data_IF_977404726511
#
_entry.id   IF_977404726511
#
_cell.length_a   1.000
_cell.length_b   1.000
_cell.length_c   1.000
_cell.angle_alpha   90.00
_cell.angle_beta   90.00
_cell.angle_gamma   90.00
#
_symmetry.space_group_name_H-M   'P 1'
#
loop_
_entity.id
_entity.type
_entity.pdbx_description
1 polymer ?
#
# COMPACT_ATOMS: atom_id res chain seq x y z
N UNK A 1 -9.08 6.53 18.92
CA UNK A 1 -7.86 6.70 19.70
C UNK A 1 -6.94 6.90 19.05
N UNK A 2 -6.35 7.50 19.46
CA UNK A 2 -5.22 8.13 19.19
C UNK A 2 -3.82 7.63 18.35
N UNK A 3 -3.53 7.20 17.31
CA UNK A 3 -2.43 6.15 16.95
C UNK A 3 -0.95 7.17 17.57
N UNK A 4 -0.43 6.42 18.64
CA UNK A 4 1.24 7.41 18.99
C UNK A 4 1.71 7.10 17.89
N UNK A 5 2.55 7.67 17.45
CA UNK A 5 3.27 7.49 16.13
C UNK A 5 4.64 6.86 17.06
N UNK A 6 4.80 5.66 17.29
CA UNK A 6 6.30 5.26 17.41
C UNK A 6 7.43 5.09 16.22
N UNK A 7 7.63 6.34 15.93
CA UNK A 7 8.72 6.78 15.38
C UNK A 7 10.25 6.43 16.24
N UNK A 8 11.35 5.56 15.45
CA UNK A 8 12.07 5.45 15.51
C UNK A 8 12.87 6.01 14.77
N UNK A 9 13.48 7.35 14.93
CA UNK A 9 13.93 8.43 14.19
C UNK A 9 15.21 7.90 13.31
N UNK A 10 15.46 6.75 13.20
CA UNK A 10 16.44 5.94 12.57
C UNK A 10 16.92 6.15 11.07
N UNK A 11 15.66 5.88 10.91
CA UNK A 11 15.34 5.40 9.15
C UNK A 11 14.22 6.28 8.54
N UNK A 12 14.07 8.14 8.77
CA UNK A 12 13.85 8.80 7.92
C UNK A 12 14.73 8.82 6.91
N UNK A 13 13.87 8.72 5.36
CA UNK A 13 14.22 8.70 4.36
C UNK A 13 13.20 10.28 3.83
N UNK A 14 14.47 10.93 2.75
CA UNK A 14 14.00 12.21 2.24
C UNK A 14 13.74 12.10 0.92
N UNK A 15 12.40 12.61 0.54
CA UNK A 15 12.46 12.48 -1.23
C UNK A 15 11.57 13.95 -1.08
N UNK A 16 12.05 14.16 -2.66
CA UNK A 16 11.29 15.23 -3.27
C UNK A 16 10.27 14.95 -3.97
N UNK A 17 9.05 15.50 -3.52
CA UNK A 17 7.51 15.49 -4.19
C UNK A 17 7.50 16.42 -5.03
N UNK A 18 7.53 15.94 -6.63
CA UNK A 18 7.11 17.21 -7.85
C UNK A 18 5.83 17.24 -8.09
N UNK A 19 5.75 18.04 -8.54
CA UNK A 19 4.34 18.26 -9.22
C UNK A 19 4.19 19.73 -9.66
N UNK A 20 3.04 19.57 -10.55
CA UNK A 20 2.83 20.89 -11.29
C UNK A 20 2.05 22.35 -10.63
N UNK A 21 2.13 23.10 -10.14
CA UNK A 21 1.56 24.30 -9.66
C UNK A 21 0.28 24.71 -10.05
N UNK A 22 1.00 24.66 -11.31
CA UNK A 22 -0.44 25.31 -11.87
C UNK A 22 -1.68 24.83 -12.22
N UNK A 23 -1.44 23.30 -12.38
CA UNK A 23 -2.38 22.33 -12.16
C UNK A 23 -3.00 21.80 -11.06
N UNK A 24 -2.45 22.19 -9.75
CA UNK A 24 -2.70 22.54 -8.19
C UNK A 24 -4.04 23.38 -8.68
N UNK A 25 -3.47 24.48 -8.85
CA UNK A 25 -4.49 25.80 -8.49
C UNK A 25 -5.25 25.81 -9.65
N UNK A 26 -5.46 24.83 -10.76
CA UNK A 26 -6.75 24.55 -11.45
C UNK A 26 -7.67 23.71 -10.59
N UNK A 27 -6.99 22.46 -9.94
CA UNK A 27 -8.22 21.26 -8.89
C UNK A 27 -8.63 21.99 -7.71
N UNK A 28 -7.40 23.50 -7.29
CA UNK A 28 -8.12 23.72 -6.06
C UNK A 28 -9.47 24.85 -6.26
N UNK A 29 -9.24 25.44 -7.55
CA UNK A 29 -10.35 26.44 -8.30
C UNK A 29 -11.84 25.45 -8.71
N UNK A 30 -11.94 24.47 -8.53
CA UNK A 30 -12.91 23.48 -9.03
C UNK A 30 -13.89 23.50 -7.95
N UNK A 31 -15.29 23.38 -8.61
CA UNK A 31 -16.47 23.37 -7.50
C UNK A 31 -16.10 21.91 -6.77
N UNK A 32 -16.60 21.57 -5.70
CA UNK A 32 -16.61 20.35 -5.28
C UNK A 32 -17.04 19.28 -5.42
N UNK A 33 -18.25 19.40 -6.30
CA UNK A 33 -19.02 18.32 -7.04
C UNK A 33 -17.96 17.42 -8.35
N UNK A 34 -17.37 18.42 -9.48
CA UNK A 34 -16.38 18.40 -9.83
C UNK A 34 -15.10 17.63 -9.30
N UNK A 35 -14.45 18.08 -8.16
CA UNK A 35 -13.47 18.04 -7.64
C UNK A 35 -13.65 16.55 -6.90
N UNK A 36 -14.72 15.76 -7.10
CA UNK A 36 -15.34 14.53 -5.89
C UNK A 36 -15.17 14.06 -7.46
N UNK A 37 -15.49 13.89 -8.56
CA UNK A 37 -15.75 13.16 -9.77
C UNK A 37 -14.69 12.63 -10.11
N UNK A 38 -13.18 13.53 -9.99
CA UNK A 38 -11.83 13.22 -10.11
C UNK A 38 -11.78 12.17 -9.20
N UNK A 39 -12.12 11.65 -7.58
CA UNK A 39 -12.22 10.97 -7.03
C UNK A 39 -12.87 10.13 -7.19
N UNK A 40 -12.42 8.43 -7.04
CA UNK A 40 -13.47 6.96 -7.25
C UNK A 40 -13.99 6.61 -5.62
N UNK A 41 -14.28 8.00 -5.35
CA UNK A 41 -15.11 7.83 -3.68
C UNK A 41 -16.51 8.17 -4.62
N UNK A 42 -17.65 7.41 -4.93
CA UNK A 42 -18.96 7.50 -5.67
C UNK A 42 -19.51 6.71 -4.53
N UNK A 43 -19.18 5.48 -3.55
CA UNK A 43 -20.30 4.72 -2.59
C UNK A 43 -20.14 5.81 -0.76
N UNK A 44 -19.14 7.09 -0.94
CA UNK A 44 -19.87 7.28 0.45
C UNK A 44 -20.81 8.71 0.73
N UNK A 45 -20.84 8.58 1.93
CA UNK A 45 -22.27 9.20 2.38
C UNK A 45 -21.57 10.90 2.00
N UNK A 46 -22.82 11.35 2.10
CA UNK A 46 -22.72 13.46 1.79
C UNK A 46 -22.05 13.76 2.75
N UNK A 47 -21.90 13.29 3.68
CA UNK A 47 -20.68 14.32 5.03
C UNK A 47 -19.76 13.46 4.61
N UNK A 48 -19.31 12.17 4.66
CA UNK A 48 -17.95 11.85 4.19
C UNK A 48 -17.15 12.68 3.10
N UNK A 49 -18.67 12.63 2.03
CA UNK A 49 -17.64 13.24 0.45
C UNK A 49 -17.11 15.08 0.99
N UNK A 50 -17.89 15.39 1.59
CA UNK A 50 -17.57 17.16 2.41
C UNK A 50 -16.34 16.98 2.53
N UNK A 51 -16.27 16.30 3.59
CA UNK A 51 -15.07 15.73 4.89
C UNK A 51 -13.65 15.56 3.70
N UNK A 52 -13.73 14.83 2.97
CA UNK A 52 -12.59 14.18 1.36
C UNK A 52 -12.36 15.25 0.96
N UNK A 53 -13.27 15.94 0.08
CA UNK A 53 -13.46 17.25 -0.45
C UNK A 53 -12.35 18.54 0.29
N UNK A 54 -12.89 18.14 1.33
CA UNK A 54 -12.45 19.44 1.69
C UNK A 54 -10.30 19.38 2.49
N UNK A 55 -10.32 18.30 2.70
CA UNK A 55 -9.58 17.30 3.09
C UNK A 55 -8.15 17.42 1.37
N UNK A 56 -8.73 17.17 0.71
CA UNK A 56 -7.88 17.38 -0.76
C UNK A 56 -7.70 18.98 -0.80
N UNK A 57 -8.71 19.60 -1.10
CA UNK A 57 -8.44 21.29 -0.94
C UNK A 57 -7.33 22.00 -0.29
N UNK A 58 -7.56 21.56 0.89
CA UNK A 58 -6.57 21.80 2.09
C UNK A 58 -4.76 21.45 2.04
N UNK A 59 -4.46 19.91 1.33
CA UNK A 59 -3.73 19.73 0.68
C UNK A 59 -2.83 20.28 -0.28
N UNK A 60 -4.01 20.42 -1.24
CA UNK A 60 -3.57 21.51 -2.90
C UNK A 60 -3.44 22.37 -2.25
N UNK A 61 -4.10 23.18 -1.63
CA UNK A 61 -3.49 24.63 -1.24
C UNK A 61 -2.17 25.15 -0.21
N UNK A 62 -1.95 24.04 0.44
CA UNK A 62 -0.68 23.75 0.73
C UNK A 62 0.48 23.66 -0.47
N UNK A 63 0.57 22.64 -1.23
CA UNK A 63 1.15 22.57 -2.22
C UNK A 63 1.22 24.24 -2.88
N UNK A 64 0.57 24.28 -2.76
CA UNK A 64 0.00 26.16 -3.90
C UNK A 64 0.79 27.10 -3.10
N UNK A 65 0.61 27.40 -1.60
CA UNK A 65 1.57 27.71 -0.58
C UNK A 65 3.36 27.71 -0.87
N UNK A 66 3.55 26.61 -1.45
CA UNK A 66 5.15 25.94 -0.90
C UNK A 66 5.97 27.62 -1.98
N UNK A 67 5.26 27.81 -3.02
CA UNK A 67 5.57 28.33 -4.22
C UNK A 67 6.85 28.07 -4.75
N UNK A 68 6.78 26.31 -4.98
CA UNK A 68 7.70 25.60 -5.69
C UNK A 68 6.82 24.22 -6.46
N UNK A 69 7.32 24.12 -6.82
CA UNK A 69 7.38 22.80 -7.79
C UNK A 69 7.48 21.23 -7.43
N UNK A 70 8.65 22.28 -6.29
CA UNK A 70 9.35 20.71 -5.95
C UNK A 70 9.51 20.93 -4.22
N UNK A 71 8.62 19.94 -3.69
CA UNK A 71 8.97 20.05 -1.76
C UNK A 71 10.00 18.59 -1.57
N UNK A 72 10.79 19.04 -0.74
CA UNK A 72 11.57 17.77 0.07
C UNK A 72 10.51 17.76 1.28
N UNK A 73 10.11 16.23 1.37
CA UNK A 73 9.03 15.52 2.43
C UNK A 73 9.95 14.67 2.85
N UNK A 74 9.99 14.11 4.34
CA UNK A 74 10.43 13.33 5.14
C UNK A 74 9.64 12.16 5.25
N UNK A 75 9.72 11.04 4.90
CA UNK A 75 9.15 9.98 4.85
C UNK A 75 9.41 8.29 6.15
N UNK A 76 8.85 8.22 6.76
CA UNK A 76 9.20 7.32 7.69
C UNK A 76 8.58 6.24 7.73
N UNK A 77 8.90 4.90 8.62
CA UNK A 77 8.82 3.95 8.59
C UNK A 77 7.61 3.45 9.73
N UNK A 78 6.84 3.12 9.18
CA UNK A 78 5.67 2.59 10.60
C UNK A 78 6.01 1.49 11.11
N UNK A 79 5.36 1.07 12.36
CA UNK A 79 5.82 0.04 12.76
C UNK A 79 5.60 -1.67 11.93
N UNK A 80 4.55 -1.31 11.55
CA UNK A 80 4.38 -2.51 9.95
C UNK A 80 4.99 -2.27 9.24
N UNK A 81 6.40 -1.78 8.87
CA UNK A 81 7.39 -1.82 7.89
C UNK A 81 6.68 -0.60 6.68
N UNK A 82 5.38 -0.34 6.83
CA UNK A 82 4.58 0.56 5.74
C UNK A 82 5.82 2.14 5.77
N UNK A 83 5.93 2.60 4.72
CA UNK A 83 7.02 3.92 4.36
C UNK A 83 5.78 5.29 4.21
N UNK A 84 5.54 6.16 5.30
CA UNK A 84 4.36 7.20 5.10
C UNK A 84 5.61 8.49 5.40
N UNK A 85 4.45 9.43 4.19
CA UNK A 85 4.59 10.54 4.32
C UNK A 85 4.61 11.54 5.93
N UNK A 86 5.80 12.08 6.51
CA UNK A 86 5.00 13.01 7.40
C UNK A 86 4.45 14.12 7.17
N UNK A 87 3.54 14.42 7.96
CA UNK A 87 2.31 15.61 7.63
C UNK A 87 1.66 15.51 6.38
N UNK A 88 1.75 15.83 5.15
CA UNK A 88 0.88 15.62 3.99
C UNK A 88 2.07 15.39 3.24
N UNK A 89 1.57 15.02 1.42
CA UNK A 89 2.50 14.73 0.67
C UNK A 89 1.69 13.99 -0.37
N UNK A 90 2.01 13.61 -1.52
CA UNK A 90 1.51 13.05 -2.60
C UNK A 90 0.92 11.85 -2.33
N UNK A 91 1.02 10.85 -1.65
CA UNK A 91 0.46 9.99 -1.09
C UNK A 91 -0.85 9.87 -0.88
N UNK A 92 -1.18 11.21 -0.38
CA UNK A 92 -2.88 11.31 0.16
C UNK A 92 -3.78 11.73 -0.93
N UNK A 93 -3.37 11.91 -2.04
CA UNK A 93 -4.29 12.22 -3.32
C UNK A 93 -4.83 10.98 -3.69
N UNK A 94 -6.18 10.59 -4.65
CA UNK A 94 -6.47 9.30 -5.41
C UNK A 94 -5.78 9.89 -6.69
N UNK A 95 -5.16 8.34 -7.38
CA UNK A 95 -4.88 8.23 -8.61
C UNK A 95 -4.80 9.00 -9.57
N UNK A 96 -6.18 9.81 -9.52
CA UNK A 96 -6.51 10.36 -10.87
C UNK A 96 -5.79 11.91 -10.52
N UNK A 97 -6.38 12.63 -9.55
CA UNK A 97 -5.79 13.61 -8.76
C UNK A 97 -4.31 13.46 -9.02
N UNK A 98 -3.57 12.72 -8.54
CA UNK A 98 -2.24 12.05 -8.58
C UNK A 98 -1.75 12.69 -9.96
N UNK A 99 -2.61 11.57 -11.17
CA UNK A 99 -1.69 12.10 -12.32
C UNK A 99 -2.08 13.28 -13.31
N UNK A 100 -3.21 14.33 -12.48
CA UNK A 100 -3.77 15.64 -13.32
C UNK A 100 -2.40 16.20 -12.64
N UNK A 101 -2.13 16.21 -11.45
CA UNK A 101 -0.85 16.96 -10.91
C UNK A 101 0.68 17.07 -11.11
N UNK A 102 0.72 15.57 -11.31
CA UNK A 102 2.40 15.34 -11.69
C UNK A 102 2.66 16.00 -13.11
N UNK A 103 3.76 15.86 -13.13
CA UNK A 103 4.63 16.61 -13.68
C UNK A 103 4.48 15.60 -15.66
N UNK A 104 4.72 16.14 -16.84
CA UNK A 104 4.10 15.26 -17.84
C UNK A 104 5.07 14.50 -18.50
N UNK A 105 6.18 14.72 -18.03
CA UNK A 105 7.09 13.65 -18.11
C UNK A 105 7.07 12.74 -16.78
N UNK A 106 5.96 12.48 -15.62
CA UNK A 106 6.52 11.57 -14.80
C UNK A 106 5.95 10.51 -15.45
N UNK A 107 6.46 9.09 -14.92
CA UNK A 107 6.16 7.62 -15.59
C UNK A 107 6.27 7.14 -14.28
N UNK A 108 4.95 6.01 -13.94
CA UNK A 108 4.44 5.52 -12.89
C UNK A 108 5.17 3.92 -13.16
N UNK A 109 5.93 3.59 -12.06
CA UNK A 109 6.04 1.76 -11.81
C UNK A 109 5.08 1.41 -10.77
N UNK A 110 4.55 0.00 -11.49
CA UNK A 110 3.68 -0.90 -10.04
C UNK A 110 3.73 -2.01 -10.74
N UNK A 111 4.22 -2.46 -9.33
CA UNK A 111 4.96 -3.76 -9.40
C UNK A 111 3.67 -4.88 -9.47
N UNK A 112 3.11 -5.41 -10.74
CA UNK A 112 2.24 -6.37 -11.01
C UNK A 112 1.93 -7.21 -10.05
N UNK A 113 0.91 -7.71 -9.29
CA UNK A 113 0.70 -8.79 -8.00
C UNK A 113 2.37 -8.89 -6.73
N UNK A 114 3.00 -7.80 -6.58
CA UNK A 114 3.54 -7.12 -5.66
C UNK A 114 3.75 -8.12 -4.58
N UNK A 115 2.77 -8.03 -3.57
CA UNK A 115 2.34 -9.06 -2.05
C UNK A 115 2.67 -10.47 -2.62
N UNK A 116 1.62 -11.18 -3.58
CA UNK A 116 1.81 -12.25 -4.05
C UNK A 116 3.31 -12.88 -4.48
N UNK A 117 3.52 -11.64 -5.18
CA UNK A 117 4.94 -12.29 -5.94
C UNK A 117 6.17 -12.65 -4.87
N UNK A 118 6.34 -11.76 -4.04
CA UNK A 118 7.26 -11.42 -2.55
C UNK A 118 6.89 -12.63 -1.86
N UNK A 119 5.74 -13.16 -1.59
CA UNK A 119 5.12 -14.19 -0.68
C UNK A 119 5.83 -15.57 -1.87
N UNK A 120 5.38 -15.38 -3.11
CA UNK A 120 5.92 -16.70 -4.07
C UNK A 120 7.63 -16.75 -3.93
N UNK A 121 8.27 -15.48 -3.70
CA UNK A 121 9.78 -15.49 -3.74
C UNK A 121 10.34 -16.11 -2.54
N UNK A 122 9.55 -15.71 -1.26
CA UNK A 122 10.01 -16.06 0.28
C UNK A 122 9.49 -17.55 0.27
N UNK A 123 8.53 -17.83 -0.41
CA UNK A 123 8.46 -19.56 -0.23
C UNK A 123 9.42 -20.42 -1.07
N UNK A 124 9.82 -19.91 -2.09
CA UNK A 124 10.71 -20.55 -2.38
C UNK A 124 12.05 -20.25 -2.08
N UNK A 125 12.54 -19.04 -1.53
CA UNK A 125 13.84 -18.88 -0.55
C UNK A 125 13.95 -19.87 0.77
N UNK A 126 12.87 -20.41 1.50
CA UNK A 126 12.06 -21.39 2.20
C UNK A 126 11.82 -22.67 2.18
N UNK A 127 12.28 -23.15 0.73
CA UNK A 127 11.55 -24.21 0.63
C UNK A 127 10.15 -24.75 1.38
N UNK A 128 9.48 -23.59 1.29
CA UNK A 128 8.04 -23.58 1.74
C UNK A 128 7.08 -24.54 0.36
N UNK A 129 5.75 -24.60 0.72
CA UNK A 129 4.59 -24.95 -0.27
C UNK A 129 4.35 -23.69 -1.07
N UNK A 130 4.25 -23.73 -2.27
CA UNK A 130 4.37 -22.47 -3.47
C UNK A 130 3.57 -22.96 -4.54
N UNK A 131 2.40 -23.66 -4.69
CA UNK A 131 2.17 -24.14 -5.70
C UNK A 131 0.60 -23.48 -6.35
N UNK A 132 0.22 -22.75 -5.62
CA UNK A 132 -1.61 -22.31 -5.38
C UNK A 132 -0.78 -21.10 -5.51
N UNK A 133 -0.13 -20.56 -5.10
CA UNK A 133 0.39 -19.14 -4.74
C UNK A 133 1.01 -18.78 -6.25
N UNK A 134 1.79 -19.82 -7.23
CA UNK A 134 2.84 -19.54 -8.04
C UNK A 134 1.74 -19.37 -8.88
N UNK A 135 0.72 -20.43 -9.41
CA UNK A 135 -0.45 -20.58 -9.97
C UNK A 135 -1.57 -19.00 -9.86
N UNK A 136 -1.65 -18.57 -8.80
CA UNK A 136 -2.51 -17.52 -8.49
C UNK A 136 -1.38 -16.29 -9.50
N UNK A 137 -0.12 -16.22 -9.42
CA UNK A 137 0.96 -15.18 -9.47
C UNK A 137 0.63 -15.15 -11.07
N UNK A 138 0.86 -16.70 -11.92
CA UNK A 138 0.80 -16.83 -13.26
C UNK A 138 -0.35 -16.21 -13.93
N UNK A 139 -1.93 -16.81 -13.27
CA UNK A 139 -2.54 -16.79 -13.90
C UNK A 139 -3.88 -15.88 -13.59
N UNK A 140 -3.82 -15.08 -12.50
CA UNK A 140 -4.51 -14.34 -12.09
C UNK A 140 -6.02 -13.90 -12.55
N UNK A 141 -5.53 -12.97 -13.67
CA UNK A 141 -6.41 -12.16 -14.43
C UNK A 141 -7.69 -13.26 -15.07
N UNK A 142 -7.23 -14.28 -15.24
CA UNK A 142 -8.07 -15.44 -15.99
C UNK A 142 -8.94 -16.17 -14.59
N UNK A 143 -8.24 -16.27 -13.99
CA UNK A 143 -8.83 -16.88 -12.04
C UNK A 143 -9.64 -15.76 -11.74
N UNK A 144 -9.86 -14.48 -11.70
CA UNK A 144 -10.12 -13.36 -11.08
C UNK A 144 -11.77 -13.28 -12.10
N UNK A 145 -11.44 -13.22 -13.34
CA UNK A 145 -12.76 -13.02 -14.36
C UNK A 145 -13.49 -14.32 -14.36
N UNK A 146 -12.72 -15.61 -14.02
CA UNK A 146 -13.70 -16.91 -14.58
C UNK A 146 -14.43 -16.49 -13.21
N UNK A 147 -14.35 -16.20 -12.26
CA UNK A 147 -15.45 -16.48 -10.64
C UNK A 147 -15.62 -15.18 -10.66
N UNK A 148 -15.83 -14.05 -11.05
CA UNK A 148 -16.35 -13.11 -10.94
C UNK A 148 -15.55 -12.18 -9.72
N UNK A 149 -14.49 -12.38 -9.33
CA UNK A 149 -13.73 -12.28 -8.25
C UNK A 149 -12.85 -11.04 -8.63
N UNK A 150 -12.87 -10.19 -7.59
CA UNK A 150 -11.78 -9.03 -7.71
C UNK A 150 -10.44 -9.05 -6.93
N UNK A 151 -9.32 -8.64 -7.09
CA UNK A 151 -8.30 -8.60 -6.47
C UNK A 151 -8.07 -8.65 -4.92
N UNK A 152 -8.87 -6.96 -4.50
CA UNK A 152 -9.10 -6.71 -3.08
C UNK A 152 -9.72 -8.15 -2.53
N UNK A 153 -10.87 -8.89 -2.92
CA UNK A 153 -11.46 -10.25 -2.32
C UNK A 153 -10.61 -11.06 -2.06
N UNK A 154 -9.53 -11.25 -2.76
CA UNK A 154 -8.30 -12.23 -2.59
C UNK A 154 -7.53 -11.98 -1.35
N UNK A 155 -7.04 -10.24 -1.64
CA UNK A 155 -6.45 -9.67 -0.30
C UNK A 155 -7.22 -9.95 1.23
N UNK A 156 -8.41 -9.78 0.95
CA UNK A 156 -8.98 -9.65 1.91
C UNK A 156 -8.98 -11.36 2.93
N UNK A 157 -9.33 -12.53 2.03
CA UNK A 157 -8.85 -13.65 2.06
C UNK A 157 -7.55 -13.86 2.48
N UNK A 158 -6.95 -13.90 2.21
CA UNK A 158 -5.76 -14.24 2.25
C UNK A 158 -4.83 -13.52 3.53
N UNK A 159 -5.53 -12.42 3.83
CA UNK A 159 -4.78 -11.64 5.35
C UNK A 159 -6.18 -12.47 6.80
N UNK A 160 -6.28 -13.62 6.47
CA UNK A 160 -7.10 -14.02 7.75
C UNK A 160 -6.19 -15.22 8.16
N UNK A 161 -5.91 -15.34 9.93
CA UNK A 161 -5.38 -16.46 10.01
C UNK A 161 -6.31 -17.67 10.23
N UNK A 162 -7.19 -17.45 10.24
CA UNK A 162 -8.60 -18.73 9.94
C UNK A 162 -9.03 -19.11 8.50
N UNK A 163 -9.00 -19.84 8.10
CA UNK A 163 -9.27 -20.68 6.75
C UNK A 163 -11.08 -20.44 6.71
N UNK A 164 -11.73 -20.06 6.03
CA UNK A 164 -13.19 -19.76 5.73
C UNK A 164 -13.31 -20.57 4.28
N UNK A 165 -13.94 -21.43 4.52
CA UNK A 165 -14.48 -21.76 2.86
C UNK A 165 -15.40 -21.23 1.95
N UNK A 166 -14.52 -21.22 0.64
CA UNK A 166 -15.49 -20.44 -0.50
C UNK A 166 -15.98 -20.89 -1.15
N UNK A 167 -15.93 -22.13 -1.04
CA UNK A 167 -16.43 -23.16 -2.30
C UNK A 167 -15.83 -22.90 -3.55
N UNK A 168 -14.71 -22.29 -3.94
CA UNK A 168 -14.23 -22.33 -5.20
C UNK A 168 -12.85 -22.82 -4.67
N UNK A 169 -12.97 -23.81 -5.50
CA UNK A 169 -11.16 -24.73 -4.80
C UNK A 169 -10.39 -24.22 -5.04
N UNK A 170 -9.84 -23.71 -6.33
CA UNK A 170 -8.41 -22.65 -6.29
C UNK A 170 -7.95 -21.76 -5.06
N UNK A 171 -9.14 -20.71 -4.98
CA UNK A 171 -9.41 -20.39 -4.05
C UNK A 171 -8.99 -21.10 -2.47
N UNK A 172 -9.48 -21.62 -2.10
CA UNK A 172 -9.68 -22.40 -1.02
C UNK A 172 -8.26 -23.01 -0.85
N UNK A 173 -7.71 -23.79 -1.91
CA UNK A 173 -6.48 -24.17 -1.99
C UNK A 173 -5.61 -23.10 -1.63
N UNK A 174 -4.98 -22.19 -2.18
CA UNK A 174 -4.75 -20.73 -2.38
C UNK A 174 -4.37 -20.03 -0.66
N UNK A 175 -5.99 -20.18 -0.04
CA UNK A 175 -6.04 -19.66 1.20
C UNK A 175 -5.40 -20.92 2.06
N UNK A 176 -5.49 -21.84 2.01
CA UNK A 176 -5.16 -23.17 2.77
C UNK A 176 -3.12 -23.19 2.76
N UNK A 177 -3.03 -23.33 1.79
CA UNK A 177 -1.30 -22.73 1.39
C UNK A 177 -0.63 -21.44 2.48
N UNK A 178 -1.52 -20.61 2.07
CA UNK A 178 -1.00 -19.04 2.46
C UNK A 178 -0.96 -19.41 3.58
N UNK A 179 -2.10 -19.71 4.80
CA UNK A 179 -2.09 -19.86 6.07
C UNK A 179 -1.30 -20.73 6.93
N UNK A 180 -1.49 -21.97 6.06
CA UNK A 180 -0.07 -23.29 6.76
C UNK A 180 1.46 -22.58 6.49
N UNK A 181 1.66 -21.32 5.70
CA UNK A 181 3.00 -20.93 5.70
C UNK A 181 3.39 -19.86 6.48
N UNK A 182 2.31 -19.07 6.85
CA UNK A 182 2.25 -18.19 7.80
C UNK A 182 3.13 -18.06 8.98
N UNK A 183 3.17 -19.05 9.86
CA UNK A 183 4.16 -19.53 11.01
C UNK A 183 5.10 -19.58 10.57
N UNK A 184 5.43 -20.60 9.91
CA UNK A 184 7.22 -20.90 8.84
C UNK A 184 7.19 -19.87 8.75
N UNK A 185 6.83 -18.83 7.27
CA UNK A 185 7.28 -17.97 7.16
C UNK A 185 7.99 -16.51 8.39
N UNK A 186 6.48 -16.66 9.21
CA UNK A 186 7.29 -16.12 10.70
C UNK A 186 8.48 -16.34 11.08
N UNK A 187 8.67 -17.41 11.56
CA UNK A 187 9.58 -18.03 12.31
C UNK A 187 11.42 -17.86 10.71
N UNK A 188 10.94 -17.66 9.86
CA UNK A 188 12.26 -17.41 9.37
C UNK A 188 12.32 -15.91 9.36
N UNK A 189 11.71 -14.72 9.26
CA UNK A 189 11.55 -13.82 8.89
C UNK A 189 11.38 -12.54 9.97
N UNK A 190 11.53 -13.48 10.84
CA UNK A 190 10.58 -12.41 12.04
C UNK A 190 11.74 -10.87 12.49
N UNK A 191 12.87 -11.25 12.14
CA UNK A 191 13.99 -10.10 12.39
C UNK A 191 13.53 -9.07 11.56
N UNK A 192 12.77 -9.33 11.02
CA UNK A 192 12.28 -8.16 9.39
C UNK A 192 11.01 -7.21 9.93
N UNK A 193 10.73 -7.59 11.43
CA UNK A 193 9.75 -6.77 11.66
C UNK A 193 9.56 -6.30 13.10
N UNK A 194 9.17 -5.09 13.22
CA UNK A 194 9.57 -4.29 14.28
C UNK A 194 9.02 -5.02 15.83
N UNK A 195 10.15 -5.22 17.02
CA UNK A 195 9.55 -5.99 17.80
C UNK A 195 8.70 -5.45 18.41
N UNK A 196 8.09 -3.52 18.56
CA UNK A 196 7.20 -3.40 19.54
C UNK A 196 5.96 -3.50 18.70
N UNK A 197 5.81 -2.96 17.17
CA UNK A 197 4.59 -3.34 16.57
C UNK A 197 4.27 -4.71 16.80
N UNK A 198 5.35 -6.00 16.96
CA UNK A 198 4.82 -7.49 16.79
C UNK A 198 4.41 -7.34 18.39
N UNK A 199 4.76 -7.04 19.45
CA UNK A 199 4.29 -6.87 20.92
C UNK A 199 3.20 -6.42 20.69
N UNK A 200 2.99 -4.88 19.88
CA UNK A 200 1.30 -4.50 19.85
C UNK A 200 0.35 -5.78 19.29
N UNK A 201 0.55 -6.66 18.14
CA UNK A 201 -0.21 -7.31 17.40
C UNK A 201 -0.68 -8.47 18.66
N UNK A 202 0.63 -9.40 19.27
CA UNK A 202 0.57 -10.60 20.32
C UNK A 202 -0.43 -10.10 21.04
N UNK A 203 -0.85 -8.85 21.46
CA UNK A 203 -1.23 -8.68 22.72
C UNK A 203 -3.15 -8.19 22.24
N UNK A 204 -3.19 -7.60 20.93
CA UNK A 204 -4.54 -7.51 19.73
C UNK A 204 -5.16 -9.01 19.92
N UNK A 205 -4.23 -9.67 19.75
CA UNK A 205 -4.29 -11.32 20.01
C UNK A 205 -5.72 -11.73 18.85
N UNK A 206 -5.55 -10.86 17.59
CA UNK A 206 -6.69 -10.94 16.58
C UNK A 206 -6.23 -11.04 14.90
N UNK A 207 -5.75 -12.01 14.22
CA UNK A 207 -5.14 -11.86 12.69
C UNK A 207 -3.56 -11.56 13.49
N UNK A 208 -2.81 -12.47 14.53
CA UNK A 208 -1.26 -11.97 14.50
C UNK A 208 -0.91 -12.31 13.39
N UNK A 209 -0.77 -13.90 13.01
CA UNK A 209 0.35 -13.97 11.74
C UNK A 209 -0.05 -13.38 10.59
N UNK A 210 -1.46 -13.02 9.91
CA UNK A 210 -1.64 -12.10 9.13
C UNK A 210 -0.85 -11.16 9.19
N UNK A 211 -1.09 -10.45 10.34
CA UNK A 211 -0.51 -8.98 10.83
C UNK A 211 1.25 -8.84 10.59
N UNK A 212 2.03 -10.27 10.63
CA UNK A 212 3.39 -10.28 11.13
C UNK A 212 3.99 -10.64 9.34
N UNK A 213 3.14 -11.29 8.49
CA UNK A 213 3.36 -11.41 7.08
C UNK A 213 2.78 -10.32 6.48
N UNK A 214 1.97 -9.56 6.79
CA UNK A 214 1.86 -8.36 6.09
C UNK A 214 3.30 -7.57 6.31
N UNK A 215 3.46 -7.31 7.60
CA UNK A 215 5.15 -6.60 7.70
C UNK A 215 6.16 -7.18 7.19
N UNK A 216 6.21 -8.53 7.02
CA UNK A 216 7.68 -9.01 5.83
C UNK A 216 7.84 -8.68 4.70
N UNK A 217 6.01 -8.52 4.18
CA UNK A 217 5.96 -8.62 2.24
C UNK A 217 6.27 -6.69 2.78
N UNK A 218 5.88 -5.83 3.43
CA UNK A 218 6.27 -4.36 3.67
C UNK A 218 7.01 -4.18 3.46
N UNK A 219 8.51 -5.08 4.08
CA UNK A 219 9.50 -4.54 4.32
C UNK A 219 10.62 -5.22 3.13
N UNK A 220 10.09 -6.49 2.46
CA UNK A 220 10.46 -6.39 0.84
C UNK A 220 10.03 -5.66 0.07
N UNK A 221 9.31 -5.42 -0.25
CA UNK A 221 8.31 -3.67 -1.06
C UNK A 221 9.69 -2.61 -0.94
N UNK A 222 9.63 -2.59 0.22
CA UNK A 222 10.69 -1.33 0.60
C UNK A 222 12.35 -1.52 0.16
N UNK A 223 12.33 -2.78 0.21
CA UNK A 223 14.01 -3.03 -0.08
C UNK A 223 13.87 -3.17 -1.75
N UNK A 224 12.89 -3.55 -2.35
CA UNK A 224 12.64 -3.82 -3.68
C UNK A 224 12.63 -2.27 -4.53
N UNK A 225 11.63 -1.15 -3.88
CA UNK A 225 11.22 0.24 -3.86
C UNK A 225 12.88 1.27 -4.07
N UNK A 226 13.13 0.88 -2.77
CA UNK A 226 15.03 1.68 -2.61
C UNK A 226 15.77 1.15 -3.53
N UNK A 227 15.87 0.01 -4.12
CA UNK A 227 16.54 -0.20 -5.56
C UNK A 227 16.37 0.32 -6.43
N UNK A 228 15.47 0.11 -6.73
CA UNK A 228 14.16 0.68 -7.85
C UNK A 228 14.61 2.31 -8.15
N UNK A 229 14.14 3.12 -6.72
CA UNK A 229 14.51 4.93 -6.65
C UNK A 229 16.06 4.87 -6.93
N UNK A 230 17.01 4.38 -6.19
CA UNK A 230 18.40 4.23 -6.44
C UNK A 230 18.97 4.49 -8.23
N UNK A 231 18.21 3.02 -8.72
CA UNK A 231 18.49 3.01 -9.95
C UNK A 231 17.76 3.76 -11.09
N UNK A 232 16.73 4.02 -11.03
CA UNK A 232 15.85 5.14 -11.64
C UNK A 232 16.13 6.44 -11.90
N UNK A 233 16.36 7.14 -10.45
CA UNK A 233 16.27 7.60 -9.80
C UNK A 233 14.59 8.54 -9.91
N UNK A 234 13.43 7.70 -9.45
CA UNK A 234 12.69 7.66 -8.94
C UNK A 234 12.08 8.30 -8.08
N UNK A 235 11.56 9.59 -8.42
CA UNK A 235 11.03 10.66 -7.60
C UNK A 235 9.64 10.22 -6.35
N UNK A 236 9.03 8.97 -6.45
CA UNK A 236 8.02 8.38 -5.65
C UNK A 236 7.83 7.24 -5.47
N UNK A 237 6.95 7.23 -4.15
CA UNK A 237 7.21 6.31 -3.09
C UNK A 237 5.22 5.86 -3.08
N UNK A 238 4.65 5.14 -3.62
CA UNK A 238 3.14 4.95 -3.59
C UNK A 238 2.45 4.13 -2.59
#
# INVERSE_FOLDING_TARGET
>A
MKNKNLTNNNNAMNFNDEFDIEKCKILYCLEDSKLLSYTNHTEYSTEDNIKYVKTIKNNLHKLILSESNIIKRQYNKSGCNRIYCEGYGLQYFSNNILQFILPSNSCEYDMKNCSPQILLHLYKKHNLEFTHIKNYCENRDELLKNNNLKKTDINKLTNKDHHKVQNIKWLDDLILEVNNNKPLLFSFENDKINKDYQKIKQKENKNFLSSMCCSIVFYYENEILQKAISKYKCIRIK
#
